data_IF_795025785893
#
_entry.id   IF_795025785893
#
_cell.length_a   1.000
_cell.length_b   1.000
_cell.length_c   1.000
_cell.angle_alpha   90.00
_cell.angle_beta   90.00
_cell.angle_gamma   90.00
#
_symmetry.space_group_name_H-M   'P 1'
#
loop_
_entity.id
_entity.type
_entity.pdbx_description
1 polymer ?
#
# COMPACT_ATOMS: atom_id res chain seq x y z
N UNK A 1 -47.00 37.08 -67.11
CA UNK A 1 -46.64 39.11 -66.63
C UNK A 1 -46.33 38.40 -65.20
N UNK A 2 -45.66 39.34 -64.79
CA UNK A 2 -44.10 39.37 -64.44
C UNK A 2 -43.80 38.57 -62.88
N UNK A 3 -42.64 38.44 -62.75
CA UNK A 3 -41.02 38.45 -62.77
C UNK A 3 -40.60 38.40 -60.84
N UNK A 4 -39.82 37.63 -60.80
CA UNK A 4 -38.11 37.92 -60.03
C UNK A 4 -38.47 39.12 -58.97
N UNK A 5 -37.48 38.12 -57.41
CA UNK A 5 -35.91 38.33 -57.36
C UNK A 5 -35.77 38.21 -55.90
N UNK A 6 -34.87 37.79 -55.71
CA UNK A 6 -33.45 37.64 -54.71
C UNK A 6 -33.58 38.18 -53.92
N UNK A 7 -33.19 38.14 -52.41
CA UNK A 7 -31.36 38.37 -51.93
C UNK A 7 -31.27 38.04 -50.83
N UNK A 8 -29.79 37.60 -50.20
CA UNK A 8 -30.00 37.83 -49.14
C UNK A 8 -29.17 39.04 -48.71
N UNK A 9 -29.03 39.24 -47.40
CA UNK A 9 -27.96 39.83 -46.62
C UNK A 9 -28.24 40.34 -45.19
N UNK A 10 -27.36 41.00 -44.11
CA UNK A 10 -25.97 40.91 -43.73
C UNK A 10 -26.16 40.94 -41.93
N UNK A 11 -25.05 40.73 -41.43
CA UNK A 11 -24.40 41.26 -40.13
C UNK A 11 -24.46 42.30 -39.41
N UNK A 12 -24.36 41.97 -37.87
CA UNK A 12 -24.22 43.03 -37.02
C UNK A 12 -24.41 42.98 -35.71
N UNK A 13 -23.56 42.45 -34.55
CA UNK A 13 -22.36 43.12 -33.74
C UNK A 13 -22.56 43.87 -33.06
N UNK A 14 -21.88 43.45 -31.55
CA UNK A 14 -21.89 44.71 -30.57
C UNK A 14 -21.16 43.82 -29.37
N UNK A 15 -20.26 44.24 -29.39
CA UNK A 15 -18.88 44.14 -28.20
C UNK A 15 -18.97 45.24 -26.87
N UNK A 16 -18.80 44.86 -25.68
CA UNK A 16 -18.24 46.00 -24.56
C UNK A 16 -17.20 45.46 -23.36
N UNK A 17 -16.14 46.27 -23.44
CA UNK A 17 -14.93 46.37 -22.90
C UNK A 17 -15.22 46.34 -21.31
N UNK A 18 -14.21 46.13 -20.23
CA UNK A 18 -13.15 47.52 -19.77
C UNK A 18 -12.45 47.24 -18.32
N UNK A 19 -11.40 47.79 -18.56
CA UNK A 19 -10.13 47.39 -17.83
C UNK A 19 -9.85 48.45 -17.19
N UNK A 20 -9.02 48.19 -15.85
CA UNK A 20 -7.83 49.45 -15.33
C UNK A 20 -8.30 49.75 -14.12
N UNK A 21 -7.69 50.09 -13.09
CA UNK A 21 -6.42 50.96 -12.36
C UNK A 21 -5.96 50.23 -11.33
N UNK A 22 -4.76 50.68 -10.91
CA UNK A 22 -3.60 50.67 -9.81
C UNK A 22 -3.20 51.83 -9.12
N UNK A 23 -2.97 51.71 -7.84
CA UNK A 23 -2.55 53.15 -7.17
C UNK A 23 -1.65 52.33 -6.01
N UNK A 24 -0.40 52.98 -5.85
CA UNK A 24 0.70 52.76 -4.80
C UNK A 24 0.81 53.91 -3.82
N UNK A 25 0.66 53.60 -2.78
CA UNK A 25 1.01 54.33 -1.39
C UNK A 25 1.93 54.49 -0.07
N UNK A 26 2.98 54.40 -0.11
CA UNK A 26 4.02 54.21 0.93
C UNK A 26 3.58 55.81 2.20
N UNK A 27 3.78 55.81 3.79
CA UNK A 27 4.50 56.39 4.72
C UNK A 27 3.96 55.91 5.46
N UNK A 28 4.80 56.30 6.76
CA UNK A 28 3.91 55.57 8.10
C UNK A 28 3.85 57.04 9.32
N UNK A 29 3.53 56.50 10.41
CA UNK A 29 3.26 57.58 11.66
C UNK A 29 3.28 56.52 12.76
N UNK A 30 4.29 56.82 13.68
CA UNK A 30 4.61 56.56 15.47
C UNK A 30 3.08 57.19 15.65
N UNK A 31 2.28 56.35 16.61
CA UNK A 31 2.00 56.98 18.12
C UNK A 31 2.29 56.03 19.07
N UNK A 32 3.09 56.81 20.26
CA UNK A 32 3.26 55.91 21.60
C UNK A 32 1.59 56.53 21.82
N UNK A 33 0.86 55.98 23.08
CA UNK A 33 -0.23 56.45 24.35
C UNK A 33 -0.17 54.97 25.52
N UNK A 34 0.25 55.75 25.87
CA UNK A 34 0.21 54.64 27.55
C UNK A 34 -0.91 54.96 28.23
N UNK A 35 -1.13 53.98 28.94
CA UNK A 35 -2.92 53.97 29.70
C UNK A 35 -3.16 52.64 30.78
N UNK A 36 -2.98 53.03 31.44
CA UNK A 36 -2.68 51.87 32.90
C UNK A 36 -4.11 50.77 33.15
N UNK A 37 -3.43 49.62 33.50
CA UNK A 37 -4.32 49.43 34.81
C UNK A 37 -6.09 48.43 34.42
N UNK A 38 -6.13 47.29 34.98
CA UNK A 38 -6.68 46.28 35.62
C UNK A 38 -6.45 44.83 36.17
N UNK A 39 -5.39 44.64 36.75
CA UNK A 39 -5.60 43.45 37.08
C UNK A 39 -6.63 42.30 37.65
N UNK A 40 -6.64 41.12 36.83
CA UNK A 40 -6.60 39.94 37.95
C UNK A 40 -6.99 38.93 37.57
N UNK A 41 -6.45 38.09 38.80
CA UNK A 41 -5.19 37.15 38.55
C UNK A 41 -5.63 35.99 37.62
N UNK A 42 -4.99 34.66 37.12
CA UNK A 42 -4.44 33.21 37.53
C UNK A 42 -3.28 33.69 37.68
N UNK A 43 -2.73 32.65 38.73
CA UNK A 43 -1.64 32.84 39.56
C UNK A 43 -1.18 30.61 39.40
N UNK A 44 -0.21 30.39 39.04
CA UNK A 44 0.57 29.18 39.32
C UNK A 44 0.23 28.15 37.99
N UNK A 45 1.80 28.22 37.76
CA UNK A 45 3.39 28.63 38.23
C UNK A 45 4.32 28.32 37.07
N UNK A 46 5.21 28.79 36.54
CA UNK A 46 6.23 28.52 36.20
C UNK A 46 7.55 27.87 36.92
N UNK A 47 7.87 27.25 36.86
CA UNK A 47 9.38 26.76 36.73
C UNK A 47 10.60 26.85 35.93
N UNK A 48 10.95 28.05 36.06
CA UNK A 48 12.16 27.86 35.05
C UNK A 48 13.23 26.85 35.48
N UNK A 49 13.38 25.98 34.58
CA UNK A 49 14.35 25.50 34.95
C UNK A 49 15.01 25.49 33.53
N UNK A 50 16.34 25.96 32.99
CA UNK A 50 17.67 25.33 32.25
C UNK A 50 17.13 25.02 30.81
N UNK A 51 16.82 26.33 29.89
CA UNK A 51 17.68 25.36 28.56
C UNK A 51 18.80 25.18 28.32
N UNK A 52 19.17 24.03 28.52
CA UNK A 52 20.80 23.35 27.67
C UNK A 52 19.98 22.49 26.69
N UNK A 53 20.18 23.58 24.64
CA UNK A 53 20.54 23.39 23.67
C UNK A 53 20.98 21.95 23.88
N UNK A 54 20.89 20.87 24.29
CA UNK A 54 21.51 19.28 24.43
C UNK A 54 20.68 19.38 22.85
N UNK A 55 21.43 18.82 21.53
CA UNK A 55 20.68 18.65 20.28
C UNK A 55 20.53 16.96 20.72
N UNK A 56 19.36 16.86 21.14
CA UNK A 56 18.46 15.67 21.03
C UNK A 56 17.91 15.54 19.92
N UNK A 57 18.43 14.19 19.42
CA UNK A 57 18.83 13.10 18.31
C UNK A 57 17.04 12.56 18.55
N UNK A 58 16.03 13.03 17.68
CA UNK A 58 14.76 13.62 18.01
C UNK A 58 14.61 11.95 18.23
N UNK A 59 13.85 11.82 18.98
CA UNK A 59 12.91 10.22 19.24
C UNK A 59 11.60 10.35 18.19
N UNK A 60 11.94 9.81 16.88
CA UNK A 60 11.20 9.32 16.25
C UNK A 60 10.08 8.75 16.47
N UNK A 61 8.82 8.61 16.65
CA UNK A 61 7.66 7.49 16.48
C UNK A 61 7.29 7.61 18.03
N UNK A 62 6.37 6.39 18.05
CA UNK A 62 5.68 5.94 19.30
C UNK A 62 6.73 5.55 20.67
N UNK A 63 6.32 6.71 21.20
CA UNK A 63 7.09 6.33 22.24
C UNK A 63 6.44 5.81 23.54
N UNK A 64 7.23 4.19 24.36
CA UNK A 64 5.68 3.92 25.30
C UNK A 64 7.28 3.74 26.65
N UNK A 65 6.28 4.53 27.80
CA UNK A 65 7.26 4.50 28.77
C UNK A 65 6.53 3.51 30.23
N UNK A 66 7.43 2.35 30.06
CA UNK A 66 6.85 1.78 31.37
C UNK A 66 7.64 1.82 32.52
N UNK A 67 6.81 1.87 33.84
CA UNK A 67 7.11 2.52 35.03
C UNK A 67 7.01 0.96 35.66
N UNK A 68 8.05 0.65 36.42
CA UNK A 68 8.06 -0.26 37.61
C UNK A 68 7.31 -0.21 38.51
N UNK A 69 6.11 0.21 38.57
CA UNK A 69 5.19 0.97 39.86
C UNK A 69 4.34 -0.80 40.05
N UNK A 70 4.99 -0.97 41.32
CA UNK A 70 3.95 -2.07 41.72
C UNK A 70 2.22 -1.31 42.35
N UNK A 71 1.25 -2.17 41.22
CA UNK A 71 -0.17 -2.30 41.36
C UNK A 71 -0.38 -2.08 42.80
N UNK A 72 -0.51 -1.46 43.81
CA UNK A 72 -0.87 -1.38 44.98
C UNK A 72 -2.25 -2.69 44.75
N UNK A 73 -2.15 -3.65 46.03
CA UNK A 73 -2.91 -4.44 46.08
C UNK A 73 -4.21 -4.96 45.17
N UNK A 74 -4.10 -5.31 44.14
CA UNK A 74 -4.68 -5.77 42.92
C UNK A 74 -4.32 -7.13 42.66
N UNK A 75 -4.86 -8.20 42.72
CA UNK A 75 -4.38 -9.56 42.03
C UNK A 75 -4.07 -9.80 40.94
N UNK A 76 -4.37 -8.52 39.99
CA UNK A 76 -4.72 -8.89 38.29
C UNK A 76 -3.26 -8.13 37.88
N UNK A 77 -2.09 -8.80 37.22
CA UNK A 77 -2.06 -8.23 36.08
C UNK A 77 -2.04 -6.91 35.39
N UNK A 78 -1.38 -5.63 35.37
CA UNK A 78 -1.30 -5.01 34.60
C UNK A 78 -2.28 -4.76 33.11
N UNK A 79 -2.94 -4.34 32.83
CA UNK A 79 -3.18 -4.16 31.26
C UNK A 79 -2.42 -3.74 30.31
N UNK A 80 -2.16 -4.58 29.34
CA UNK A 80 -1.07 -4.50 28.34
C UNK A 80 -1.04 -2.82 27.87
N UNK A 81 0.00 -2.46 27.23
CA UNK A 81 -0.28 -1.00 26.47
C UNK A 81 -0.08 -1.83 25.21
N UNK A 82 -0.86 -1.09 24.21
CA UNK A 82 -0.79 -1.62 22.78
C UNK A 82 -0.28 -0.48 22.21
N UNK A 83 0.90 -1.06 20.99
CA UNK A 83 1.61 -0.34 20.00
C UNK A 83 1.33 -1.01 18.89
N UNK A 84 1.08 0.05 17.52
CA UNK A 84 1.11 -0.36 16.06
C UNK A 84 2.12 0.41 15.61
N UNK A 85 2.97 -0.62 14.90
CA UNK A 85 3.92 -0.04 13.81
C UNK A 85 3.27 -0.63 12.61
N UNK A 86 3.31 0.60 11.26
CA UNK A 86 2.57 0.43 10.25
C UNK A 86 3.57 1.18 9.28
N UNK A 87 3.19 1.21 8.11
CA UNK A 87 3.83 2.16 6.59
C UNK A 87 3.59 3.43 7.10
N UNK A 88 2.96 4.11 7.92
CA UNK A 88 2.56 5.52 7.85
C UNK A 88 3.56 5.84 9.66
N UNK A 89 4.18 4.72 10.55
CA UNK A 89 5.28 4.85 11.87
C UNK A 89 5.73 3.61 11.60
N UNK A 90 6.96 3.61 11.06
CA UNK A 90 7.66 2.78 11.24
C UNK A 90 8.71 2.45 12.06
N UNK A 91 8.84 3.40 13.02
CA UNK A 91 9.42 3.49 14.20
C UNK A 91 8.66 3.41 15.59
N UNK A 92 9.40 2.77 16.68
CA UNK A 92 8.40 2.60 18.39
C UNK A 92 9.95 2.31 19.13
N UNK A 93 9.72 3.10 20.26
CA UNK A 93 10.42 3.37 21.27
C UNK A 93 10.04 2.35 23.38
N UNK A 94 10.28 1.54 23.22
CA UNK A 94 10.43 0.86 24.60
C UNK A 94 11.68 1.70 25.56
N UNK A 95 10.48 2.49 26.68
CA UNK A 95 12.09 3.09 27.87
C UNK A 95 11.39 2.74 29.39
N UNK A 96 12.18 1.81 29.71
CA UNK A 96 12.05 1.65 30.85
C UNK A 96 12.70 2.59 32.37
N UNK A 97 11.26 2.79 32.78
CA UNK A 97 12.27 4.30 34.02
C UNK A 97 13.08 4.43 35.12
N UNK A 98 12.65 3.23 35.92
CA UNK A 98 13.67 2.82 36.51
C UNK A 98 14.76 1.66 36.57
N UNK A 99 15.73 2.53 37.37
CA UNK A 99 17.48 2.13 37.03
C UNK A 99 17.65 0.49 37.43
N UNK A 100 16.65 -0.06 38.39
CA UNK A 100 16.58 -1.44 38.86
C UNK A 100 15.80 -2.52 37.67
N UNK A 101 15.30 -1.87 36.48
CA UNK A 101 13.92 -2.79 35.90
C UNK A 101 15.35 -2.99 34.58
N UNK A 102 14.68 -4.22 34.61
CA UNK A 102 15.14 -4.77 33.34
C UNK A 102 14.59 -5.59 32.25
N UNK A 103 14.59 -4.74 30.75
CA UNK A 103 14.39 -5.54 29.48
C UNK A 103 13.75 -6.78 29.53
N UNK A 104 12.89 -7.25 28.87
CA UNK A 104 12.36 -8.30 28.17
C UNK A 104 11.62 -8.57 27.01
N UNK A 105 12.39 -9.38 26.56
CA UNK A 105 13.43 -10.17 26.99
C UNK A 105 14.96 -9.79 26.71
N UNK A 106 15.73 -10.07 27.50
CA UNK A 106 16.73 -9.53 28.23
C UNK A 106 18.17 -9.53 26.85
N UNK A 107 18.37 -8.29 26.77
CA UNK A 107 18.99 -7.60 25.45
C UNK A 107 18.35 -7.27 24.44
N UNK A 108 16.67 -7.78 24.58
CA UNK A 108 15.74 -7.53 23.66
C UNK A 108 16.83 -7.97 22.11
N UNK A 109 17.14 -9.14 21.67
CA UNK A 109 18.16 -9.72 20.60
C UNK A 109 16.59 -11.13 20.23
N UNK A 110 15.58 -10.84 20.98
CA UNK A 110 14.44 -11.57 20.82
C UNK A 110 13.46 -10.89 20.95
N UNK A 111 11.87 -11.68 20.66
CA UNK A 111 10.78 -10.71 21.38
C UNK A 111 10.03 -11.92 22.04
N UNK A 112 9.33 -11.61 22.87
CA UNK A 112 8.08 -12.52 23.14
C UNK A 112 6.98 -12.42 22.32
N UNK A 113 6.21 -14.27 22.23
CA UNK A 113 5.58 -14.83 21.22
C UNK A 113 4.03 -14.67 22.18
N UNK A 114 3.36 -13.82 21.71
CA UNK A 114 1.94 -13.40 21.96
C UNK A 114 1.02 -14.75 21.81
N UNK A 115 0.23 -15.23 23.24
CA UNK A 115 0.01 -16.44 22.90
C UNK A 115 -1.02 -16.71 24.35
N UNK A 116 -2.33 -17.52 24.44
CA UNK A 116 -2.99 -17.27 25.69
C UNK A 116 -1.80 -17.50 27.04
N UNK A 117 -1.94 -16.60 28.03
CA UNK A 117 -1.44 -16.71 29.48
C UNK A 117 0.08 -16.48 29.48
N UNK A 118 0.22 -15.88 28.32
CA UNK A 118 1.78 -15.27 27.98
C UNK A 118 1.87 -13.69 28.86
N UNK A 119 2.78 -14.28 29.92
CA UNK A 119 3.14 -13.24 30.97
C UNK A 119 4.49 -12.24 30.37
N UNK A 120 4.71 -10.95 31.02
CA UNK A 120 6.04 -10.80 30.84
C UNK A 120 7.23 -11.72 31.61
N UNK A 121 6.52 -12.40 32.99
CA UNK A 121 7.29 -13.28 33.54
C UNK A 121 8.04 -14.47 32.93
N UNK A 122 6.59 -14.74 32.40
CA UNK A 122 7.11 -16.07 31.75
C UNK A 122 8.48 -16.27 30.34
N UNK A 123 7.85 -15.32 29.61
CA UNK A 123 8.93 -14.97 28.75
C UNK A 123 10.51 -14.58 28.93
N UNK A 124 10.31 -13.57 30.21
CA UNK A 124 11.44 -13.32 30.78
C UNK A 124 12.75 -14.68 31.05
N UNK A 125 11.44 -15.79 31.74
CA UNK A 125 12.44 -16.99 32.34
C UNK A 125 12.77 -17.98 31.59
N UNK A 126 11.55 -18.22 30.17
CA UNK A 126 11.64 -19.11 28.82
C UNK A 126 12.09 -18.44 27.64
N UNK A 127 13.23 -19.79 27.32
CA UNK A 127 13.41 -19.67 25.98
C UNK A 127 12.86 -19.95 24.96
N UNK A 128 11.28 -20.92 25.49
CA UNK A 128 10.70 -21.30 24.42
C UNK A 128 9.73 -20.20 24.12
N UNK A 129 9.49 -19.33 24.59
CA UNK A 129 8.29 -18.10 24.58
C UNK A 129 9.29 -16.77 23.90
N UNK A 130 10.17 -17.04 23.20
CA UNK A 130 11.22 -16.09 22.39
C UNK A 130 11.04 -16.64 20.88
N UNK A 131 11.01 -15.59 20.01
CA UNK A 131 11.27 -15.74 18.55
C UNK A 131 12.13 -14.08 18.37
N UNK A 132 12.67 -14.50 16.92
CA UNK A 132 13.94 -13.31 16.15
C UNK A 132 12.93 -12.64 15.49
N UNK A 133 13.20 -11.47 15.54
CA UNK A 133 12.54 -10.27 14.55
C UNK A 133 12.58 -11.05 13.43
N UNK A 134 13.68 -11.40 12.61
CA UNK A 134 13.75 -12.13 11.17
C UNK A 134 12.82 -13.46 11.04
N UNK A 135 12.88 -14.58 12.26
CA UNK A 135 11.44 -15.41 12.20
C UNK A 135 10.08 -14.66 11.66
N UNK A 136 9.87 -13.89 12.97
CA UNK A 136 8.61 -13.55 12.62
C UNK A 136 8.17 -12.04 11.89
N UNK A 137 9.17 -11.30 11.23
CA UNK A 137 8.67 -11.08 10.09
C UNK A 137 9.30 -11.25 8.29
N UNK A 138 10.57 -12.22 8.38
CA UNK A 138 10.16 -12.48 7.13
C UNK A 138 12.35 -12.53 7.15
N UNK A 139 12.67 -13.75 6.45
CA UNK A 139 14.06 -13.91 6.21
C UNK A 139 14.83 -12.57 5.63
N UNK A 140 14.78 -11.84 5.13
CA UNK A 140 14.53 -10.93 4.86
C UNK A 140 15.06 -9.49 5.62
N UNK A 141 14.21 -9.80 6.45
CA UNK A 141 14.58 -8.56 7.90
C UNK A 141 15.55 -8.87 8.52
N UNK A 142 16.27 -7.43 8.62
CA UNK A 142 17.03 -7.42 9.69
C UNK A 142 17.24 -6.16 10.74
N UNK A 143 15.66 -5.74 11.30
CA UNK A 143 15.05 -5.19 11.75
C UNK A 143 15.43 -6.03 13.31
N UNK A 144 16.05 -5.43 14.19
CA UNK A 144 16.39 -5.43 15.53
C UNK A 144 16.05 -4.37 16.70
N UNK A 145 15.55 -4.81 18.13
CA UNK A 145 15.56 -3.60 19.13
C UNK A 145 17.08 -2.81 19.03
N UNK A 146 17.39 -1.55 19.46
CA UNK A 146 18.87 -1.20 19.33
C UNK A 146 19.08 -0.33 20.72
N UNK A 147 19.82 -0.56 21.61
CA UNK A 147 19.62 0.53 22.63
C UNK A 147 19.79 1.81 22.30
N UNK A 148 19.19 3.01 22.43
CA UNK A 148 19.67 4.63 22.49
C UNK A 148 20.49 4.91 23.62
N UNK A 149 21.45 5.13 23.07
CA UNK A 149 22.51 5.57 24.00
C UNK A 149 22.27 7.12 24.67
N UNK A 150 21.39 7.36 25.91
CA UNK A 150 21.63 8.51 26.30
C UNK A 150 22.23 9.09 27.15
N UNK A 151 23.46 9.87 26.63
CA UNK A 151 24.75 9.91 27.41
C UNK A 151 23.98 10.67 28.68
N UNK A 152 23.73 9.92 29.71
CA UNK A 152 23.77 10.45 31.49
C UNK A 152 21.89 10.03 31.77
N UNK A 153 21.37 9.58 31.10
CA UNK A 153 19.83 9.37 31.47
C UNK A 153 19.51 8.32 32.23
N UNK A 154 19.19 8.36 33.51
CA UNK A 154 18.86 7.08 34.58
C UNK A 154 17.88 5.72 33.85
N UNK A 155 17.25 6.40 32.75
CA UNK A 155 16.01 5.26 31.96
C UNK A 155 16.99 4.48 30.90
N UNK A 156 16.51 3.59 30.66
CA UNK A 156 17.02 2.74 29.20
C UNK A 156 15.98 2.48 28.60
N UNK A 157 16.59 2.47 27.36
CA UNK A 157 15.85 3.15 26.15
C UNK A 157 16.53 2.06 24.98
N UNK A 158 15.23 1.51 24.60
CA UNK A 158 15.46 0.71 22.94
C UNK A 158 14.47 1.44 21.79
N UNK A 159 14.65 1.21 21.12
CA UNK A 159 14.12 1.58 19.44
C UNK A 159 14.21 0.28 18.53
N UNK A 160 13.12 0.38 18.08
CA UNK A 160 12.40 -0.62 16.76
C UNK A 160 12.51 0.34 15.25
N UNK A 161 13.71 0.06 14.39
CA UNK A 161 13.45 0.89 13.59
C UNK A 161 12.84 -0.34 12.13
N UNK A 162 12.04 -0.15 11.68
CA UNK A 162 11.64 -0.93 10.31
C UNK A 162 11.70 -0.01 8.97
N UNK A 163 12.21 -1.05 8.16
CA UNK A 163 12.05 -0.17 7.01
C UNK A 163 10.63 -0.47 5.90
N UNK A 164 10.33 0.07 4.90
CA UNK A 164 9.32 -0.76 4.36
C UNK A 164 9.17 -1.95 3.83
N UNK A 165 10.82 -2.57 3.63
CA UNK A 165 10.50 -3.76 3.63
C UNK A 165 10.85 -4.79 4.71
N UNK A 166 10.80 -4.30 5.99
CA UNK A 166 10.64 -5.41 7.32
C UNK A 166 8.96 -5.54 6.91
N UNK A 167 8.63 -4.55 6.99
CA UNK A 167 6.78 -5.07 7.09
C UNK A 167 6.32 -6.33 6.27
N UNK A 168 5.85 -7.30 7.50
CA UNK A 168 5.66 -8.71 7.16
C UNK A 168 4.39 -8.90 5.54
N UNK A 169 4.20 -9.51 5.44
CA UNK A 169 2.87 -10.07 4.24
C UNK A 169 1.76 -10.19 5.08
N UNK A 170 1.87 -10.48 6.23
CA UNK A 170 0.57 -10.80 7.19
C UNK A 170 0.95 -9.99 8.56
N UNK A 171 -0.41 -9.85 9.25
CA UNK A 171 -0.22 -8.92 10.50
C UNK A 171 0.42 -9.64 11.56
N UNK A 172 1.55 -9.16 12.24
CA UNK A 172 2.46 -9.85 13.44
C UNK A 172 2.28 -9.62 14.55
N UNK A 173 1.64 -9.95 16.03
CA UNK A 173 2.04 -9.40 17.05
C UNK A 173 3.14 -10.02 18.04
N UNK A 174 3.37 -9.23 18.64
CA UNK A 174 4.45 -9.68 19.93
C UNK A 174 4.42 -8.83 21.37
N UNK A 175 5.29 -9.29 21.75
CA UNK A 175 5.30 -8.55 23.09
C UNK A 175 6.71 -7.98 23.43
N UNK A 176 7.29 -7.07 24.20
CA UNK A 176 8.50 -6.48 25.06
C UNK A 176 7.87 -6.10 26.33
N UNK A 177 8.60 -5.95 27.21
CA UNK A 177 8.22 -5.60 28.86
C UNK A 177 9.34 -5.12 29.76
N UNK A 178 9.39 -4.57 30.61
CA UNK A 178 10.15 -4.09 31.75
C UNK A 178 9.60 -4.88 32.69
N UNK A 179 10.42 -5.41 33.37
CA UNK A 179 10.29 -6.31 34.81
C UNK A 179 11.69 -5.57 35.88
N UNK A 180 11.37 -5.14 36.96
CA UNK A 180 11.58 -5.47 38.59
C UNK A 180 12.21 -6.60 38.77
N UNK A 181 13.47 -6.75 39.03
CA UNK A 181 13.66 -8.40 39.65
C UNK A 181 12.91 -9.22 39.54
N UNK A 182 13.57 -10.84 39.63
CA UNK A 182 12.81 -12.25 39.14
C UNK A 182 11.28 -12.18 40.65
N UNK A 183 11.64 -11.63 41.64
CA UNK A 183 11.09 -11.76 42.71
C UNK A 183 9.80 -10.62 43.36
N UNK A 184 9.73 -9.75 42.85
CA UNK A 184 8.62 -8.42 42.75
C UNK A 184 7.52 -8.51 41.24
N UNK A 185 6.56 -8.85 41.67
CA UNK A 185 5.01 -8.70 40.70
C UNK A 185 5.14 -7.29 39.80
N UNK A 186 6.04 -5.98 39.80
CA UNK A 186 5.83 -5.08 39.41
C UNK A 186 6.63 -5.28 37.48
N UNK A 187 5.41 -5.74 36.76
CA UNK A 187 6.05 -5.95 34.97
C UNK A 187 5.30 -5.05 34.58
N UNK A 188 5.12 -4.71 33.33
CA UNK A 188 5.02 -3.27 32.80
C UNK A 188 4.74 -4.59 31.17
N UNK A 189 3.74 -4.59 30.44
CA UNK A 189 3.68 -5.47 29.09
C UNK A 189 3.59 -4.58 28.31
N UNK A 190 4.13 -4.58 27.10
CA UNK A 190 3.93 -4.00 25.71
C UNK A 190 3.82 -4.69 25.01
N UNK A 191 2.57 -4.41 24.05
CA UNK A 191 1.58 -5.80 23.31
C UNK A 191 1.91 -4.73 21.71
N UNK A 192 2.70 -5.42 20.97
CA UNK A 192 3.52 -4.67 19.79
C UNK A 192 2.58 -5.49 18.11
N UNK A 193 2.05 -4.80 17.91
CA UNK A 193 1.35 -5.25 16.53
C UNK A 193 2.22 -4.47 15.09
N UNK A 194 2.85 -5.07 14.37
CA UNK A 194 3.30 -4.76 13.07
C UNK A 194 2.31 -5.04 11.54
N UNK A 195 1.78 -4.09 11.62
CA UNK A 195 0.40 -4.10 10.40
C UNK A 195 1.61 -5.06 9.12
N UNK A 196 0.69 -5.46 8.51
CA UNK A 196 1.31 -6.15 7.22
C UNK A 196 1.79 -5.17 6.25
N UNK A 197 2.08 -5.05 4.97
CA UNK A 197 2.16 -3.97 3.95
C UNK A 197 1.46 -3.77 3.38
N UNK A 198 0.90 -3.00 2.10
CA UNK A 198 0.10 -3.00 1.47
C UNK A 198 0.35 -3.62 0.10
N UNK A 199 -0.67 -4.14 -0.15
CA UNK A 199 -0.42 -4.93 -1.46
C UNK A 199 -0.46 -4.01 -3.03
N UNK A 200 0.56 -4.00 -3.50
CA UNK A 200 0.83 -3.24 -4.53
C UNK A 200 0.95 -3.91 -6.10
N UNK A 201 1.04 -2.86 -7.11
CA UNK A 201 1.53 -3.14 -8.52
C UNK A 201 2.45 -2.51 -8.85
N UNK A 202 4.05 -2.59 -8.95
CA UNK A 202 5.10 -2.12 -9.54
C UNK A 202 5.23 -2.35 -11.29
N UNK A 203 4.56 -1.27 -11.99
CA UNK A 203 4.35 -1.94 -13.65
C UNK A 203 3.21 -2.98 -13.59
N UNK A 204 4.15 -4.47 -14.25
CA UNK A 204 2.95 -5.60 -14.10
C UNK A 204 3.15 -6.35 -13.16
N UNK A 205 3.87 -5.72 -11.90
CA UNK A 205 4.50 -6.65 -10.97
C UNK A 205 3.47 -6.48 -10.00
N UNK A 206 3.13 -7.22 -9.54
CA UNK A 206 1.89 -7.62 -8.46
C UNK A 206 2.40 -8.24 -7.43
N UNK A 207 2.52 -7.44 -5.97
CA UNK A 207 3.44 -8.56 -4.55
C UNK A 207 2.06 -7.94 -4.08
N UNK A 208 1.31 -9.47 -3.54
CA UNK A 208 0.57 -9.27 -2.09
C UNK A 208 0.89 -9.81 -1.21
N UNK A 209 0.02 -8.83 -0.25
CA UNK A 209 0.19 -9.10 1.16
C UNK A 209 -1.70 -9.30 1.60
N UNK A 210 -1.69 -9.64 3.24
CA UNK A 210 -2.74 -10.38 3.29
C UNK A 210 -3.24 -9.93 4.99
N UNK A 211 -2.57 -8.92 5.34
CA UNK A 211 -3.03 -8.61 6.71
C UNK A 211 -4.16 -7.36 6.62
N UNK A 212 -4.99 -7.28 8.27
CA UNK A 212 -6.50 -6.95 7.95
C UNK A 212 -6.66 -5.79 7.11
N UNK A 213 -5.74 -4.86 6.60
CA UNK A 213 -6.24 -3.35 5.70
C UNK A 213 -4.92 -3.17 4.34
N UNK A 214 -4.15 -5.08 4.46
CA UNK A 214 -3.59 -5.04 3.10
C UNK A 214 -4.22 -4.62 1.80
N UNK A 215 -5.83 -5.26 1.45
CA UNK A 215 -6.49 -4.98 0.09
C UNK A 215 -7.36 -4.78 0.47
N UNK A 216 -7.44 -3.27 0.89
CA UNK A 216 -9.03 -1.80 0.52
C UNK A 216 -9.72 -2.25 -0.61
N UNK A 217 -8.91 -2.48 -1.51
CA UNK A 217 -9.47 -2.35 -3.08
C UNK A 217 -9.14 -3.08 -4.17
N UNK A 218 -9.30 -3.41 -4.81
CA UNK A 218 -8.63 -4.77 -6.11
C UNK A 218 -7.24 -4.07 -6.83
N UNK A 219 -6.49 -4.48 -6.42
CA UNK A 219 -4.99 -4.27 -7.41
C UNK A 219 -5.03 -3.99 -9.13
N UNK A 220 -4.84 -3.05 -9.69
CA UNK A 220 -5.03 -2.82 -10.94
C UNK A 220 -3.88 -3.04 -11.82
N UNK A 221 -3.99 -3.84 -12.91
CA UNK A 221 -2.85 -3.95 -13.94
C UNK A 221 -3.37 -3.92 -15.21
N UNK A 222 -2.76 -3.30 -15.80
CA UNK A 222 -2.42 -3.26 -17.31
C UNK A 222 -1.73 -4.11 -18.76
N UNK A 223 -2.05 -4.87 -19.04
CA UNK A 223 -1.00 -5.66 -20.35
C UNK A 223 -1.45 -4.80 -21.98
N UNK A 224 -0.31 -4.24 -22.14
CA UNK A 224 -0.39 -3.98 -23.67
C UNK A 224 0.77 -4.86 -24.47
N UNK A 225 0.91 -4.89 -25.88
CA UNK A 225 1.29 -5.31 -26.57
C UNK A 225 2.78 -4.71 -26.44
N UNK A 226 3.24 -3.73 -25.68
CA UNK A 226 4.44 -3.82 -25.18
C UNK A 226 4.86 -3.95 -24.00
N UNK A 227 3.90 -4.20 -22.78
CA UNK A 227 3.76 -4.35 -21.26
C UNK A 227 2.60 -5.79 -21.73
N UNK A 228 3.50 -6.79 -22.46
CA UNK A 228 2.67 -7.94 -22.41
C UNK A 228 2.93 -9.24 -20.79
N UNK A 229 3.61 -8.46 -20.02
CA UNK A 229 3.68 -9.54 -19.25
C UNK A 229 3.14 -8.86 -18.18
N UNK A 230 2.29 -9.84 -17.03
CA UNK A 230 2.13 -9.49 -16.02
C UNK A 230 2.53 -10.63 -14.57
N UNK A 231 3.21 -10.15 -13.31
CA UNK A 231 4.09 -11.18 -12.36
C UNK A 231 2.57 -10.86 -11.18
N UNK A 232 2.28 -12.34 -10.74
CA UNK A 232 1.45 -12.22 -9.29
C UNK A 232 2.57 -12.99 -8.25
N UNK A 233 2.99 -11.85 -7.47
CA UNK A 233 3.92 -12.93 -6.57
C UNK A 233 2.92 -12.89 -5.01
N UNK A 234 2.76 -14.15 -4.90
CA UNK A 234 1.55 -14.41 -3.33
C UNK A 234 2.56 -14.34 -2.30
N UNK A 235 4.01 -15.03 -2.60
CA UNK A 235 4.71 -15.13 -1.32
C UNK A 235 4.23 -16.30 -0.89
N UNK A 236 5.05 -16.50 0.50
CA UNK A 236 5.28 -18.10 1.27
C UNK A 236 2.99 -17.71 2.40
N UNK A 237 2.38 -16.97 2.43
CA UNK A 237 1.72 -16.81 3.16
C UNK A 237 0.49 -16.80 2.37
N UNK A 238 0.63 -16.59 1.15
CA UNK A 238 -0.87 -16.95 0.45
C UNK A 238 -0.34 -17.91 -1.22
N UNK A 239 -1.77 -18.18 -1.38
CA UNK A 239 -1.59 -18.78 -2.26
C UNK A 239 -2.52 -18.42 -3.74
N UNK A 240 -2.09 -18.69 -5.08
CA UNK A 240 -2.77 -18.16 -6.32
C UNK A 240 -4.36 -18.82 -5.83
N UNK A 241 -5.48 -17.57 -6.82
CA UNK A 241 -6.63 -17.99 -6.89
C UNK A 241 -6.96 -17.64 -8.49
N UNK A 242 -7.33 -18.69 -9.21
CA UNK A 242 -7.84 -20.01 -9.36
C UNK A 242 -6.60 -20.86 -8.57
N UNK A 243 -6.54 -21.78 -8.59
CA UNK A 243 -5.65 -22.87 -8.18
C UNK A 243 -5.62 -23.01 -9.84
N UNK A 244 -6.15 -23.37 -10.04
CA UNK A 244 -6.09 -23.86 -12.20
C UNK A 244 -6.16 -22.30 -12.82
N UNK A 245 -4.82 -21.55 -12.27
CA UNK A 245 -4.80 -20.37 -12.92
C UNK A 245 -4.06 -20.60 -14.18
N UNK A 246 -3.41 -21.36 -14.54
CA UNK A 246 -3.19 -21.62 -16.23
C UNK A 246 -4.41 -21.72 -17.14
N UNK A 247 -5.08 -21.87 -16.67
CA UNK A 247 -6.52 -22.79 -17.85
C UNK A 247 -7.53 -21.78 -17.41
N UNK A 248 -7.82 -21.00 -16.06
CA UNK A 248 -9.04 -20.03 -15.38
C UNK A 248 -9.04 -19.29 -14.94
N UNK A 249 -9.68 -18.00 -15.11
CA UNK A 249 -9.45 -16.87 -14.20
C UNK A 249 -11.38 -16.37 -13.30
N UNK A 250 -11.14 -15.56 -12.64
CA UNK A 250 -12.25 -15.29 -12.14
C UNK A 250 -13.02 -14.17 -12.47
N UNK A 251 -14.48 -14.33 -12.81
CA UNK A 251 -15.31 -12.93 -13.34
C UNK A 251 -14.96 -11.67 -12.72
N UNK A 252 -15.00 -11.43 -11.33
CA UNK A 252 -15.23 -10.50 -10.31
C UNK A 252 -14.28 -10.69 -9.59
N UNK A 253 -14.19 -9.24 -8.53
CA UNK A 253 -13.18 -9.45 -7.56
C UNK A 253 -14.08 -9.85 -6.02
N UNK A 254 -14.82 -10.92 -6.18
CA UNK A 254 -15.25 -11.92 -5.07
C UNK A 254 -14.01 -13.17 -5.37
N UNK A 255 -13.50 -13.32 -6.43
CA UNK A 255 -12.43 -14.56 -6.37
C UNK A 255 -13.39 -15.52 -6.40
N UNK A 256 -14.87 -16.11 -6.51
CA UNK A 256 -15.83 -17.02 -6.62
C UNK A 256 -16.70 -16.84 -7.32
N UNK A 257 -17.23 -17.81 -8.12
CA UNK A 257 -16.37 -19.11 -8.79
C UNK A 257 -15.36 -18.93 -9.81
N UNK A 258 -14.53 -20.00 -9.92
CA UNK A 258 -13.14 -19.12 -11.12
C UNK A 258 -13.64 -20.30 -11.87
N UNK A 259 -14.38 -20.24 -12.88
CA UNK A 259 -14.30 -21.10 -13.77
C UNK A 259 -14.48 -20.74 -15.37
N UNK A 260 -13.80 -19.99 -15.58
CA UNK A 260 -13.55 -19.13 -17.03
C UNK A 260 -13.08 -19.41 -17.40
N UNK A 261 -12.67 -19.77 -18.71
CA UNK A 261 -12.04 -20.29 -19.53
C UNK A 261 -11.09 -18.99 -20.27
N UNK A 262 -9.72 -18.91 -19.93
CA UNK A 262 -8.62 -18.01 -20.66
C UNK A 262 -9.39 -17.63 -22.42
N UNK A 263 -9.81 -18.74 -22.93
CA UNK A 263 -9.95 -19.00 -24.41
C UNK A 263 -11.44 -18.17 -24.69
N UNK A 264 -11.68 -17.91 -23.55
CA UNK A 264 -13.29 -17.06 -24.05
C UNK A 264 -13.27 -15.07 -24.20
N UNK A 265 -11.67 -14.95 -23.21
CA UNK A 265 -11.28 -13.86 -23.51
C UNK A 265 -10.18 -13.28 -24.45
N UNK A 266 -9.04 -14.15 -24.47
CA UNK A 266 -7.76 -14.48 -25.15
C UNK A 266 -8.15 -15.69 -26.31
N UNK A 267 -8.97 -15.71 -27.56
CA UNK A 267 -8.88 -17.03 -28.69
C UNK A 267 -7.96 -17.58 -28.59
N UNK A 268 -6.53 -16.98 -28.66
CA UNK A 268 -5.60 -18.21 -28.75
C UNK A 268 -4.48 -18.45 -27.54
N UNK A 269 -4.62 -18.36 -26.72
CA UNK A 269 -3.90 -18.78 -25.31
C UNK A 269 -3.85 -20.11 -25.00
N UNK A 270 -2.72 -20.19 -24.53
CA UNK A 270 -2.07 -21.23 -24.15
C UNK A 270 -1.55 -21.89 -22.82
N UNK A 271 -1.77 -22.57 -22.09
CA UNK A 271 -1.29 -22.63 -20.74
C UNK A 271 0.03 -22.39 -20.31
N UNK A 272 0.77 -22.51 -21.50
CA UNK A 272 2.22 -22.58 -21.30
C UNK A 272 2.67 -20.62 -21.41
N UNK A 273 1.39 -20.05 -21.62
CA UNK A 273 1.73 -18.28 -21.51
C UNK A 273 1.59 -17.85 -20.02
N UNK A 274 1.22 -18.94 -18.80
CA UNK A 274 1.92 -19.08 -17.47
C UNK A 274 2.63 -19.80 -16.91
N UNK A 275 3.93 -19.32 -16.46
CA UNK A 275 4.92 -19.99 -15.71
C UNK A 275 5.30 -19.47 -14.54
N UNK A 276 5.82 -20.48 -13.65
CA UNK A 276 6.29 -20.07 -12.14
C UNK A 276 7.89 -20.21 -12.57
N UNK A 277 8.34 -19.16 -12.22
CA UNK A 277 10.17 -18.61 -12.36
C UNK A 277 10.81 -19.34 -10.85
N UNK A 278 10.84 -20.42 -10.56
CA UNK A 278 11.24 -21.20 -9.63
C UNK A 278 11.03 -22.25 -8.57
N UNK A 279 11.50 -21.89 -7.58
CA UNK A 279 10.65 -22.90 -6.55
C UNK A 279 8.91 -22.93 -6.07
N UNK A 280 8.94 -23.32 -4.92
CA UNK A 280 7.66 -23.02 -4.11
C UNK A 280 7.11 -21.87 -3.60
N UNK A 281 5.90 -21.20 -4.31
CA UNK A 281 5.73 -19.59 -3.79
C UNK A 281 6.62 -18.42 -4.49
N UNK A 282 7.47 -19.28 -5.36
CA UNK A 282 8.16 -18.56 -6.85
C UNK A 282 6.68 -17.65 -7.58
N UNK A 283 7.05 -16.37 -7.90
CA UNK A 283 5.96 -15.69 -8.34
C UNK A 283 5.59 -16.04 -9.80
N UNK A 284 3.99 -16.34 -10.10
CA UNK A 284 3.90 -16.33 -11.60
C UNK A 284 3.61 -15.26 -12.35
N UNK A 285 4.27 -15.75 -13.47
CA UNK A 285 4.04 -14.60 -14.76
C UNK A 285 3.56 -15.45 -15.94
N UNK A 286 2.66 -14.31 -16.58
CA UNK A 286 1.37 -14.88 -17.77
C UNK A 286 2.41 -13.72 -18.66
N UNK A 287 2.72 -14.66 -19.84
CA UNK A 287 3.10 -13.82 -20.84
C UNK A 287 2.32 -13.52 -22.34
N UNK A 288 1.69 -12.72 -22.73
CA UNK A 288 0.92 -12.69 -23.99
C UNK A 288 1.38 -12.48 -25.13
N UNK A 289 1.87 -12.98 -25.72
CA UNK A 289 2.51 -13.03 -27.17
C UNK A 289 1.78 -11.93 -28.47
N UNK A 290 2.50 -11.17 -29.07
CA UNK A 290 1.73 -9.73 -29.68
C UNK A 290 0.43 -10.28 -30.53
N UNK A 291 0.41 -11.70 -30.70
CA UNK A 291 -0.55 -11.83 -32.09
C UNK A 291 -1.62 -12.92 -31.00
N UNK A 292 -1.45 -12.85 -29.93
CA UNK A 292 -1.89 -13.19 -28.61
C UNK A 292 -2.98 -12.27 -28.09
N UNK A 293 -3.13 -11.20 -28.32
CA UNK A 293 -3.78 -10.01 -27.64
C UNK A 293 -5.27 -10.08 -28.68
N UNK A 294 -6.34 -9.70 -27.60
CA UNK A 294 -7.36 -9.38 -28.30
C UNK A 294 -7.84 -8.21 -29.58
N UNK A 295 -9.19 -8.51 -29.93
CA UNK A 295 -9.45 -7.32 -30.80
C UNK A 295 -9.91 -6.42 -29.92
N UNK A 296 -10.68 -6.90 -28.73
CA UNK A 296 -11.39 -5.93 -28.54
C UNK A 296 -10.90 -6.20 -26.67
N UNK A 297 -10.99 -4.66 -25.55
CA UNK A 297 -9.99 -4.38 -24.13
C UNK A 297 -11.11 -5.67 -23.49
N UNK A 298 -9.90 -6.54 -22.80
CA UNK A 298 -10.71 -7.35 -22.16
C UNK A 298 -10.49 -7.72 -20.62
N UNK A 299 -11.13 -7.25 -19.46
CA UNK A 299 -10.95 -7.25 -18.20
C UNK A 299 -11.18 -8.93 -17.19
N UNK A 300 -10.08 -9.46 -16.58
CA UNK A 300 -10.20 -10.44 -15.31
C UNK A 300 -9.59 -10.43 -14.27
N UNK A 301 -10.38 -10.94 -13.44
CA UNK A 301 -9.65 -11.60 -11.90
C UNK A 301 -8.57 -12.37 -11.89
N UNK A 302 -8.01 -12.10 -11.09
CA UNK A 302 -6.45 -13.39 -10.56
C UNK A 302 -6.39 -12.51 -9.24
N UNK A 303 -5.94 -13.65 -8.41
CA UNK A 303 -5.50 -12.61 -6.66
C UNK A 303 -5.00 -13.71 -6.41
N UNK A 304 -4.45 -13.50 -4.96
CA UNK A 304 -4.15 -14.49 -3.97
C UNK A 304 -4.83 -14.58 -2.20
N UNK A 305 -4.99 -15.96 -2.37
CA UNK A 305 -5.63 -16.25 -0.52
C UNK A 305 -4.88 -16.44 0.42
N UNK A 306 -4.87 -15.82 1.48
CA UNK A 306 -3.85 -16.19 2.28
C UNK A 306 -3.96 -17.46 2.69
N UNK A 307 -2.65 -18.37 2.79
CA UNK A 307 -2.69 -19.79 3.24
C UNK A 307 -3.31 -20.03 4.96
N UNK A 308 -4.12 -20.72 4.84
CA UNK A 308 -4.59 -21.14 6.06
C UNK A 308 -3.15 -21.50 6.74
N UNK A 309 -2.57 -20.92 7.55
CA UNK A 309 -1.33 -21.41 8.44
C UNK A 309 -2.49 -21.97 9.62
N UNK A 310 -1.83 -23.10 10.32
CA UNK A 310 -2.10 -23.74 11.02
C UNK A 310 -1.69 -22.79 12.19
N UNK A 311 -2.13 -21.97 13.01
CA UNK A 311 -2.27 -21.72 14.60
C UNK A 311 -3.92 -20.98 14.78
N UNK A 312 -4.79 -22.14 14.79
CA UNK A 312 -5.88 -21.87 15.51
C UNK A 312 -6.13 -21.24 17.16
N UNK A 313 -5.74 -19.49 16.54
CA UNK A 313 -6.87 -18.74 17.91
C UNK A 313 -8.03 -18.64 16.97
N UNK A 314 -8.77 -19.45 17.13
CA UNK A 314 -10.67 -18.80 16.87
C UNK A 314 -10.40 -17.36 16.78
N UNK A 315 -10.38 -16.76 15.89
CA UNK A 315 -11.27 -15.50 16.29
C UNK A 315 -12.29 -15.82 16.76
N UNK A 316 -13.48 -15.65 17.87
CA UNK A 316 -14.25 -15.46 18.78
C UNK A 316 -15.25 -15.40 18.00
N UNK A 317 -16.24 -16.24 17.19
CA UNK A 317 -17.63 -15.95 17.30
C UNK A 317 -17.96 -15.64 18.29
N UNK A 318 -18.44 -14.65 19.15
CA UNK A 318 -18.75 -14.18 19.88
C UNK A 318 -20.72 -14.59 19.59
N UNK A 319 -21.00 -14.66 19.87
CA UNK A 319 -22.20 -14.65 19.95
C UNK A 319 -23.08 -12.62 20.08
N UNK A 320 -24.35 -12.37 19.43
CA UNK A 320 -24.63 -11.28 19.80
C UNK A 320 -24.64 -10.71 21.06
N UNK A 321 -24.06 -9.74 21.14
CA UNK A 321 -23.85 -8.92 22.62
C UNK A 321 -22.86 -8.00 22.21
N UNK A 322 -23.69 -6.53 22.48
CA UNK A 322 -23.11 -5.20 22.18
C UNK A 322 -22.52 -5.29 23.41
N UNK A 323 -21.31 -4.28 23.34
CA UNK A 323 -20.57 -3.52 24.74
C UNK A 323 -19.23 -3.39 24.52
N UNK A 324 -18.81 -2.29 24.53
CA UNK A 324 -16.94 -1.78 24.47
C UNK A 324 -15.86 -2.36 23.75
N UNK A 325 -15.52 -1.56 23.25
CA UNK A 325 -14.43 -0.86 22.44
C UNK A 325 -13.39 -1.62 22.21
N UNK A 326 -13.14 -2.95 22.06
CA UNK A 326 -11.71 -3.16 21.56
C UNK A 326 -11.82 -3.03 20.18
N UNK A 327 -10.41 -2.45 18.91
CA UNK A 327 -10.78 -2.32 17.64
C UNK A 327 -10.31 -4.80 17.39
N UNK A 328 -11.95 -5.18 17.21
CA UNK A 328 -11.67 -6.76 16.37
C UNK A 328 -10.59 -6.12 15.38
N UNK A 329 -9.13 -6.91 15.34
CA UNK A 329 -8.72 -6.97 14.16
C UNK A 329 -9.10 -7.57 13.24
N UNK A 330 -9.50 -7.12 11.95
CA UNK A 330 -10.27 -7.64 11.30
C UNK A 330 -9.31 -9.00 10.33
N UNK A 331 -9.85 -10.08 10.17
CA UNK A 331 -9.06 -11.51 9.75
C UNK A 331 -8.05 -11.19 8.20
N UNK A 332 -7.70 -11.72 7.81
CA UNK A 332 -6.57 -11.52 7.00
C UNK A 332 -7.29 -11.13 5.93
N UNK A 333 -7.24 -10.27 4.73
CA UNK A 333 -7.57 -10.44 3.36
C UNK A 333 -7.04 -10.63 1.91
N UNK A 334 -7.83 -11.48 1.36
CA UNK A 334 -7.41 -11.32 0.40
C UNK A 334 -6.74 -10.44 -0.72
N UNK A 335 -5.69 -10.54 -1.51
CA UNK A 335 -5.72 -9.88 -2.68
C UNK A 335 -5.77 -10.15 -4.09
N UNK A 336 -6.62 -9.32 -4.22
CA UNK A 336 -7.65 -9.35 -5.94
C UNK A 336 -7.09 -8.62 -6.54
N UNK A 337 -6.78 -8.74 -7.98
CA UNK A 337 -6.25 -8.10 -9.06
C UNK A 337 -6.76 -8.11 -10.02
N UNK A 338 -7.33 -7.18 -10.47
CA UNK A 338 -8.24 -6.83 -12.02
C UNK A 338 -6.87 -6.70 -13.09
N UNK A 339 -7.14 -7.15 -13.88
CA UNK A 339 -6.22 -6.98 -15.23
C UNK A 339 -6.92 -6.69 -16.33
N UNK A 340 -6.54 -5.84 -17.12
CA UNK A 340 -6.92 -5.18 -17.89
C UNK A 340 -5.94 -5.44 -19.12
N UNK A 341 -6.67 -6.62 -20.13
CA UNK A 341 -5.58 -6.60 -21.60
C UNK A 341 -5.91 -5.79 -22.49
N UNK A 342 -5.42 -4.81 -22.99
CA UNK A 342 -6.06 -4.18 -24.05
C UNK A 342 -6.05 -4.51 -25.64
N UNK A 343 -6.73 -4.07 -26.58
CA UNK A 343 -6.88 -4.52 -27.37
C UNK A 343 -5.77 -4.50 -28.53
N UNK A 344 -5.68 -5.35 -29.24
CA UNK A 344 -4.21 -5.75 -29.75
C UNK A 344 -4.01 -4.64 -31.22
N UNK A 345 -3.36 -3.93 -31.47
CA UNK A 345 -3.38 -3.01 -32.87
C UNK A 345 -3.34 -4.24 -33.45
N UNK A 346 -4.10 -4.61 -34.57
CA UNK A 346 -4.76 -5.39 -35.35
C UNK A 346 -3.89 -5.13 -36.65
N UNK A 347 -2.52 -5.90 -36.91
CA UNK A 347 -1.96 -5.64 -38.13
C UNK A 347 -3.35 -5.90 -39.32
N UNK A 348 -3.85 -4.72 -40.06
CA UNK A 348 -4.39 -4.88 -41.09
C UNK A 348 -3.94 -5.13 -42.21
N UNK A 349 -3.45 -6.96 -42.15
CA UNK A 349 -2.47 -7.43 -42.76
C UNK A 349 -3.48 -9.01 -43.73
N UNK A 350 -4.55 -8.21 -44.34
CA UNK A 350 -5.33 -8.93 -45.27
C UNK A 350 -6.47 -7.51 -46.03
N UNK A 351 -6.67 -7.08 -46.76
CA UNK A 351 -6.37 -7.59 -48.19
C UNK A 351 -5.93 -6.25 -48.80
N UNK A 352 -5.08 -5.75 -49.46
CA UNK A 352 -4.91 -5.34 -50.53
C UNK A 352 -4.64 -6.26 -52.14
N UNK A 353 -5.94 -6.79 -52.27
CA UNK A 353 -6.27 -7.50 -53.83
C UNK A 353 -5.07 -6.24 -54.82
N UNK A 354 -4.89 -6.64 -55.41
CA UNK A 354 -4.00 -5.61 -56.30
C UNK A 354 -5.16 -5.07 -57.35
N UNK A 355 -6.05 -4.35 -57.13
CA UNK A 355 -6.84 -3.66 -58.39
C UNK A 355 -5.38 -3.06 -59.69
N UNK A 356 -4.92 -4.25 -60.19
CA UNK A 356 -5.14 -3.72 -61.69
C UNK A 356 -5.91 -2.85 -61.99
N UNK A 357 -5.03 -1.52 -62.51
CA UNK A 357 -5.41 -0.23 -63.29
C UNK A 357 -4.84 -0.56 -64.19
N UNK A 358 -6.34 -0.95 -64.89
CA UNK A 358 -6.13 -1.09 -66.79
C UNK A 358 -6.58 0.33 -67.24
N UNK A 359 -5.14 1.05 -67.78
CA UNK A 359 -5.11 2.03 -68.08
C UNK A 359 -5.34 2.46 -69.73
N UNK A 360 -7.21 2.86 -70.02
CA UNK A 360 -7.71 2.34 -70.82
C UNK A 360 -7.01 4.48 -71.37
N UNK A 361 -6.61 4.36 -72.61
CA UNK A 361 -5.86 4.98 -73.35
C UNK A 361 -6.94 5.89 -74.36
N UNK A 362 -7.98 6.60 -73.98
CA UNK A 362 -8.79 7.22 -74.63
C UNK A 362 -8.04 7.98 -76.01
N UNK A 363 -6.89 7.68 -76.87
CA UNK A 363 -6.52 8.79 -78.00
C UNK A 363 -7.69 9.07 -79.00
N UNK A 364 -7.43 10.54 -79.09
CA UNK A 364 -8.41 11.37 -79.72
C UNK A 364 -7.71 11.77 -81.07
N UNK A 365 -7.67 11.10 -82.11
CA UNK A 365 -7.51 11.19 -83.40
C UNK A 365 -8.11 12.64 -83.83
N UNK A 366 -7.67 14.09 -83.80
CA UNK A 366 -8.12 14.85 -84.60
C UNK A 366 -7.42 14.66 -86.10
N UNK A 367 -8.17 14.67 -87.08
CA UNK A 367 -8.30 15.02 -88.53
C UNK A 367 -7.63 16.15 -88.75
N UNK A 368 -6.49 16.58 -89.17
CA UNK A 368 -6.47 17.49 -90.01
C UNK A 368 -5.44 17.17 -91.43
N UNK A 369 -6.35 17.28 -92.57
CA UNK A 369 -5.43 16.93 -93.94
C UNK A 369 -5.44 18.24 -94.60
N UNK A 370 -3.97 18.14 -94.97
CA UNK A 370 -3.84 18.94 -96.61
C UNK A 370 -2.87 18.84 -97.40
N UNK A 371 -3.56 18.03 -98.26
CA UNK A 371 -2.97 17.94 -100.07
C UNK A 371 -1.35 17.77 -100.17
N UNK A 372 -0.73 17.17 -100.84
CA UNK A 372 -0.14 17.15 -102.47
C UNK A 372 -0.19 16.06 -102.89
N UNK A 373 -0.64 16.01 -104.20
CA UNK A 373 -0.45 15.21 -105.25
C UNK A 373 0.07 15.61 -106.48
N UNK A 374 0.69 14.99 -106.85
CA UNK A 374 2.06 15.52 -108.17
C UNK A 374 1.53 16.05 -109.61
N UNK A 375 2.21 16.97 -109.92
CA UNK A 375 2.38 17.01 -111.76
C UNK A 375 4.27 17.32 -111.40
#
# INVERSE_FOLDING_TARGET
>A
MPRTAALSRRRGGFTSNAQRMIAVCVVGALLLSSGSAFANSVQGGLLRRSLNAVVDEAITGTVTRCTGKAAQVSVEEPAPIPVTVSENQLSTTLVCVDTEVKEVPTNLTKVCVTKKGATVKSCASQQSDTITMKALLGESSSATWAPKTASNAPEKTWSLQLTAADLPLTDKTFFVGCQKSADQEATCKVDVTIKARTSKVDGNVVTCAYGSDSNLKPLEAEMTQEQNTLTVACGKDGTITPKAYDAYYCEDATLKPCAKSYKDILPAFQETWWKQEGGENAPLKLTIPKEGFPAEDKTFYVGCSPTSTTDPEKVSRGGEGETDATPAIKGPTACKVMVTVKAGSASLAASATETEMISVVFGIAALTGFFVGSA
#
